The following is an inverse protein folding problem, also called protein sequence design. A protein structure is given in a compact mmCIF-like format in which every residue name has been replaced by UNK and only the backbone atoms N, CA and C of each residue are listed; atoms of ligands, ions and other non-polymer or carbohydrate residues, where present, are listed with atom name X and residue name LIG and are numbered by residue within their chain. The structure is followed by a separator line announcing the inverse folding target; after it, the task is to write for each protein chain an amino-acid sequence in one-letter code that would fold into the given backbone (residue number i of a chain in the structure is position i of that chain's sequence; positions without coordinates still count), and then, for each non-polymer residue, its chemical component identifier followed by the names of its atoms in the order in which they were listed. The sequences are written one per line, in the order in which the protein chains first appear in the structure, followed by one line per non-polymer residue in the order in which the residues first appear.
data_IF_892302458410
#
_entry.id   IF_892302458410
#
_cell.length_a   1.000
_cell.length_b   1.000
_cell.length_c   1.000
_cell.angle_alpha   90.00
_cell.angle_beta   90.00
_cell.angle_gamma   90.00
#
_symmetry.space_group_name_H-M   'P 1'
#
loop_
_entity.id
_entity.type
_entity.pdbx_description
1 polymer ?
#
# COMPACT_ATOMS: atom_id res chain seq x y z
N UNK A 1 -3.93 16.12 9.32
CA UNK A 1 -3.08 15.80 8.90
C UNK A 1 -1.60 15.74 9.43
N UNK A 2 -0.75 14.87 9.18
CA UNK A 2 0.62 14.92 9.70
C UNK A 2 1.81 13.71 9.39
N UNK A 3 1.58 13.83 7.90
CA UNK A 3 2.82 13.20 6.80
C UNK A 3 2.70 13.78 5.26
N UNK A 4 3.55 14.23 4.92
CA UNK A 4 3.33 14.47 3.36
C UNK A 4 4.65 14.00 2.56
N UNK A 5 3.70 14.24 1.33
CA UNK A 5 4.90 14.16 -0.14
C UNK A 5 4.39 14.65 -1.26
N UNK A 6 5.96 15.97 -1.53
CA UNK A 6 5.01 16.21 -2.68
C UNK A 6 5.42 18.01 -2.27
N UNK A 7 4.75 18.57 -3.00
CA UNK A 7 4.66 20.43 -2.67
C UNK A 7 3.05 20.46 -1.83
N UNK A 8 4.45 20.81 -0.64
CA UNK A 8 3.11 21.01 0.75
C UNK A 8 2.43 22.33 0.83
N UNK A 9 3.02 23.04 -0.39
CA UNK A 9 1.94 24.32 -0.75
C UNK A 9 1.15 24.27 -1.48
N UNK A 10 0.48 22.92 -2.45
CA UNK A 10 -0.48 22.79 -3.17
C UNK A 10 -1.56 22.48 -2.71
N UNK A 11 -2.56 23.46 -3.13
CA UNK A 11 -4.09 23.34 -2.95
C UNK A 11 -4.40 21.78 -3.62
N UNK A 12 -5.30 20.83 -2.81
CA UNK A 12 -6.60 19.78 -3.65
C UNK A 12 -7.19 20.55 -3.64
N UNK A 13 -8.29 19.73 -5.16
CA UNK A 13 -9.33 19.57 -4.59
C UNK A 13 -10.29 18.33 -3.64
N UNK A 14 -10.80 18.11 -2.97
CA UNK A 14 -11.37 17.46 -1.95
C UNK A 14 -12.80 17.16 -2.31
N UNK A 15 -13.26 15.68 -3.34
CA UNK A 15 -14.58 15.32 -2.78
C UNK A 15 -15.62 14.66 -2.28
N UNK A 16 -16.13 13.93 -2.08
CA UNK A 16 -17.24 13.77 -1.09
C UNK A 16 -18.44 13.03 -1.58
N UNK A 17 -18.32 11.67 -1.67
CA UNK A 17 -19.68 10.94 -2.76
C UNK A 17 -20.23 9.73 -1.33
N UNK A 18 -21.31 9.87 -1.64
CA UNK A 18 -21.88 8.81 -0.36
C UNK A 18 -21.73 7.31 -0.87
N UNK A 19 -20.96 6.69 -0.47
CA UNK A 19 -20.84 5.28 -0.29
C UNK A 19 -22.16 4.56 -0.41
N UNK A 20 -22.30 3.59 -1.67
CA UNK A 20 -23.33 2.66 -1.68
C UNK A 20 -23.16 1.29 -1.23
N UNK A 21 -22.00 0.83 -1.31
CA UNK A 21 -21.85 -0.48 -0.90
C UNK A 21 -21.66 -0.31 0.62
N UNK A 22 -22.00 -1.67 1.53
CA UNK A 22 -21.31 -2.01 2.93
C UNK A 22 -20.37 -2.52 2.86
N UNK A 23 -18.96 -1.65 4.00
CA UNK A 23 -17.59 -2.06 3.80
C UNK A 23 -17.99 -3.28 5.65
N UNK A 24 -17.69 -4.37 4.71
CA UNK A 24 -17.34 -5.39 6.08
C UNK A 24 -16.06 -5.56 6.83
N UNK A 25 -15.94 -6.09 8.24
CA UNK A 25 -14.66 -6.23 8.42
C UNK A 25 -15.16 -7.35 9.10
N UNK A 26 -14.78 -8.46 8.30
CA UNK A 26 -15.13 -10.09 8.41
C UNK A 26 -13.64 -10.76 7.66
N UNK A 27 -13.62 -12.26 7.72
CA UNK A 27 -12.48 -12.88 7.52
C UNK A 27 -13.11 -13.36 5.83
N UNK A 28 -14.62 -13.11 5.38
CA UNK A 28 -14.96 -13.04 4.45
C UNK A 28 -14.73 -12.25 3.41
N UNK A 29 -14.60 -11.18 3.68
CA UNK A 29 -14.26 -10.04 2.57
C UNK A 29 -13.04 -9.68 3.09
N UNK A 30 -11.87 -9.43 1.99
CA UNK A 30 -10.77 -8.69 1.74
C UNK A 30 -11.20 -7.70 0.86
N UNK A 31 -10.16 -6.70 1.25
CA UNK A 31 -10.24 -5.64 0.02
C UNK A 31 -8.46 -5.85 -0.33
N UNK A 32 -8.46 -5.42 -1.72
CA UNK A 32 -6.76 -5.38 -2.25
C UNK A 32 -6.94 -4.37 -3.08
N UNK A 33 -5.26 -4.43 -3.22
CA UNK A 33 -5.22 -3.11 -4.12
C UNK A 33 -5.90 -2.75 -5.41
N UNK A 34 -6.18 -3.58 -5.80
CA UNK A 34 -7.30 -3.98 -7.54
C UNK A 34 -8.61 -3.56 -6.73
N UNK A 35 -8.94 -3.32 -5.92
CA UNK A 35 -10.85 -2.98 -5.51
C UNK A 35 -11.03 -1.77 -6.73
N UNK A 36 -11.70 -2.35 -7.18
CA UNK A 36 -12.61 -1.27 -8.04
C UNK A 36 -14.04 -0.61 -7.31
N UNK A 37 -13.50 0.74 -7.27
CA UNK A 37 -15.05 1.20 -7.02
C UNK A 37 -15.80 2.06 -7.55
N UNK A 38 -15.63 1.77 -9.15
CA UNK A 38 -16.48 2.21 -9.74
C UNK A 38 -18.16 1.25 -9.68
N UNK A 39 -19.13 2.43 -10.25
CA UNK A 39 -20.46 2.43 -9.40
C UNK A 39 -20.96 2.13 -8.19
N UNK A 40 -19.88 2.08 -7.04
CA UNK A 40 -20.15 2.06 -6.18
C UNK A 40 -20.62 3.07 -4.98
N UNK A 41 -20.49 4.03 -5.43
CA UNK A 41 -20.65 5.35 -5.00
C UNK A 41 -21.71 6.08 -6.07
N UNK A 42 -22.38 7.45 -5.71
CA UNK A 42 -23.72 8.12 -5.96
C UNK A 42 -22.33 8.61 -6.57
N UNK A 43 -22.75 9.19 -8.09
CA UNK A 43 -21.41 10.12 -8.49
C UNK A 43 -21.76 11.81 -8.53
N UNK A 44 -22.99 11.87 -7.94
CA UNK A 44 -23.30 12.86 -7.53
C UNK A 44 -22.32 13.61 -5.93
N UNK A 45 -21.61 14.58 -5.81
CA UNK A 45 -20.78 14.79 -4.89
C UNK A 45 -21.73 15.75 -3.59
N UNK A 46 -21.37 15.02 -2.42
CA UNK A 46 -22.35 15.82 -1.22
C UNK A 46 -21.99 17.30 -0.86
N UNK A 47 -20.33 16.74 -1.24
CA UNK A 47 -19.53 18.22 -0.43
C UNK A 47 -18.39 18.44 -1.53
N UNK A 48 -17.68 19.59 -2.17
CA UNK A 48 -16.61 19.62 -2.25
C UNK A 48 -15.84 20.82 -1.70
N UNK A 49 -14.70 20.68 -1.29
CA UNK A 49 -13.76 21.84 -0.60
C UNK A 49 -12.25 21.62 -1.30
N UNK A 50 -11.60 22.95 -1.47
CA UNK A 50 -10.26 23.42 -1.69
C UNK A 50 -9.37 23.40 -0.48
N UNK A 51 -8.45 22.56 -0.27
CA UNK A 51 -7.66 22.61 0.95
C UNK A 51 -6.15 22.42 0.52
N UNK A 52 -5.08 23.44 1.04
CA UNK A 52 -3.65 23.70 1.19
C UNK A 52 -3.78 22.58 2.48
N UNK A 53 -3.02 21.54 2.29
CA UNK A 53 -2.65 20.30 3.35
C UNK A 53 -1.92 20.87 4.44
N UNK A 54 -2.20 20.87 5.64
CA UNK A 54 -1.07 21.63 6.33
C UNK A 54 -0.74 20.79 7.91
N UNK A 55 0.18 20.72 8.27
CA UNK A 55 0.43 19.56 9.51
C UNK A 55 -0.21 20.24 10.40
N UNK A 56 -0.94 18.92 11.40
CA UNK A 56 -1.54 19.19 12.82
C UNK A 56 -3.20 19.97 12.20
N UNK A 57 -3.53 20.06 11.04
CA UNK A 57 -4.56 20.89 10.76
C UNK A 57 -5.91 19.73 11.03
N UNK A 58 -6.81 20.27 11.04
CA UNK A 58 -8.51 19.36 10.87
C UNK A 58 -8.86 20.20 9.88
N UNK A 59 -10.02 19.12 9.24
CA UNK A 59 -10.97 20.36 7.97
C UNK A 59 -11.66 20.16 8.19
N UNK A 60 -13.21 20.79 7.89
CA UNK A 60 -14.64 20.59 8.10
C UNK A 60 -15.30 20.32 6.74
N UNK A 61 -15.55 19.95 6.42
CA UNK A 61 -16.34 19.64 4.80
C UNK A 61 -18.09 19.50 5.54
N UNK A 62 -18.61 20.72 5.09
CA UNK A 62 -19.96 21.25 5.24
C UNK A 62 -20.62 20.29 4.32
N UNK A 63 -21.76 18.85 4.32
CA UNK A 63 -22.36 18.74 3.42
C UNK A 63 -24.15 19.25 3.42
N UNK A 64 -24.21 20.31 2.62
CA UNK A 64 -25.39 20.67 2.46
C UNK A 64 -26.41 20.29 1.24
N UNK A 65 -26.30 19.24 0.66
CA UNK A 65 -26.96 18.14 0.05
C UNK A 65 -27.94 17.93 1.04
N UNK A 66 -29.35 18.39 0.67
CA UNK A 66 -30.88 18.48 0.56
C UNK A 66 -31.18 16.67 0.91
N UNK A 67 -30.81 16.11 -0.33
CA UNK A 67 -31.34 14.34 -0.21
C UNK A 67 -30.67 14.03 0.48
N UNK A 68 -29.36 13.99 1.01
CA UNK A 68 -28.91 13.31 2.00
C UNK A 68 -29.26 13.42 3.08
N UNK A 69 -29.64 15.19 3.30
CA UNK A 69 -30.09 15.75 5.13
C UNK A 69 -31.36 14.81 5.15
N UNK A 70 -31.71 14.82 3.82
CA UNK A 70 -33.37 14.40 4.28
C UNK A 70 -33.34 12.52 4.44
N UNK A 71 -32.43 11.59 4.14
CA UNK A 71 -32.27 10.90 4.22
C UNK A 71 -32.21 10.35 6.01
N UNK A 72 -31.26 11.40 6.91
CA UNK A 72 -31.45 11.50 8.24
C UNK A 72 -32.90 11.47 8.89
N UNK A 73 -33.41 12.84 8.39
CA UNK A 73 -34.49 13.25 8.41
C UNK A 73 -36.04 12.17 8.44
N UNK A 74 -36.02 10.92 7.07
CA UNK A 74 -36.60 9.79 6.90
C UNK A 74 -36.51 8.97 8.11
N UNK A 75 -35.99 8.68 8.75
CA UNK A 75 -35.32 7.69 9.79
C UNK A 75 -35.33 8.13 11.46
N UNK A 76 -35.72 9.99 11.67
CA UNK A 76 -35.82 10.42 12.71
C UNK A 76 -36.34 9.59 13.91
N UNK A 77 -37.53 8.98 13.80
CA UNK A 77 -38.77 8.54 14.88
C UNK A 77 -38.12 7.10 15.08
N UNK A 78 -37.04 6.02 14.37
CA UNK A 78 -37.00 4.93 14.30
C UNK A 78 -35.65 4.54 14.98
N UNK A 79 -35.68 4.71 16.21
CA UNK A 79 -34.38 4.43 17.30
C UNK A 79 -33.82 2.97 17.08
N UNK A 80 -34.46 1.91 15.99
CA UNK A 80 -34.05 0.76 15.67
C UNK A 80 -32.61 1.16 14.48
N UNK A 81 -32.64 2.07 13.80
CA UNK A 81 -31.40 2.49 12.74
C UNK A 81 -30.28 2.76 13.86
N UNK A 82 -30.55 3.97 14.58
CA UNK A 82 -29.31 3.82 15.62
C UNK A 82 -28.92 3.27 16.87
N UNK A 83 -29.23 1.68 17.02
CA UNK A 83 -29.04 1.05 17.93
C UNK A 83 -27.63 0.66 18.22
N UNK A 84 -27.46 0.35 16.55
CA UNK A 84 -26.20 -0.14 16.43
C UNK A 84 -25.45 0.38 15.51
N UNK A 85 -23.71 0.10 15.33
CA UNK A 85 -23.03 0.25 14.20
C UNK A 85 -23.10 -0.44 13.39
N UNK A 86 -23.92 -1.69 13.03
CA UNK A 86 -24.12 -2.56 12.25
C UNK A 86 -25.48 -1.73 11.20
N UNK A 87 -26.23 -1.83 12.40
CA UNK A 87 -27.84 -1.39 11.61
C UNK A 87 -27.77 0.08 11.02
N UNK A 88 -26.93 1.11 11.24
CA UNK A 88 -26.67 2.22 10.98
C UNK A 88 -25.78 2.26 9.94
N UNK A 89 -24.95 1.35 9.42
CA UNK A 89 -24.28 1.10 8.44
C UNK A 89 -24.86 0.36 7.26
N UNK A 90 -25.48 -0.61 7.98
CA UNK A 90 -26.31 -0.89 6.67
C UNK A 90 -27.97 -0.32 5.75
N UNK A 91 -27.50 1.10 6.84
CA UNK A 91 -28.37 2.41 6.16
C UNK A 91 -27.77 3.33 5.48
N UNK A 92 -26.95 3.46 6.17
CA UNK A 92 -25.77 4.99 6.02
C UNK A 92 -24.05 4.01 5.53
N UNK A 93 -24.16 3.17 4.34
CA UNK A 93 -23.24 2.91 3.95
C UNK A 93 -21.26 3.23 4.28
N UNK A 94 -21.68 4.67 4.15
CA UNK A 94 -20.23 5.55 4.35
C UNK A 94 -19.83 6.59 3.27
N UNK A 95 -18.57 7.14 3.21
CA UNK A 95 -18.50 7.80 2.53
C UNK A 95 -17.29 7.20 1.37
N UNK A 96 -17.26 8.07 0.10
CA UNK A 96 -15.76 7.74 -0.84
C UNK A 96 -15.01 9.09 -0.91
N UNK A 97 -14.46 9.49 -0.45
CA UNK A 97 -13.55 10.73 -0.44
C UNK A 97 -12.17 10.56 -1.47
N UNK A 98 -12.14 11.46 -2.35
CA UNK A 98 -11.54 11.52 -3.18
C UNK A 98 -10.82 12.66 -3.42
N UNK A 99 -9.34 13.38 -3.50
CA UNK A 99 -8.77 14.41 -3.89
C UNK A 99 -8.02 14.21 -5.43
N UNK A 100 -8.65 15.50 -6.31
CA UNK A 100 -7.96 15.71 -7.01
C UNK A 100 -6.84 16.92 -7.14
N UNK A 101 -5.68 16.39 -7.54
CA UNK A 101 -4.78 18.03 -8.06
C UNK A 101 -4.60 19.08 -8.40
N UNK A 102 -4.44 20.32 -8.03
CA UNK A 102 -4.48 21.39 -8.81
C UNK A 102 -3.42 21.88 -9.73
N UNK A 103 -2.60 21.19 -9.30
CA UNK A 103 -1.24 21.20 -10.18
C UNK A 103 -0.44 20.13 -10.59
N UNK A 104 0.75 20.01 -11.32
CA UNK A 104 0.93 18.62 -11.84
C UNK A 104 2.49 18.86 -10.69
N UNK A 105 2.87 19.64 -9.96
CA UNK A 105 3.99 18.85 -8.85
C UNK A 105 3.54 18.63 -7.82
N UNK A 106 1.85 18.68 -7.39
CA UNK A 106 0.80 17.64 -6.88
C UNK A 106 1.15 17.35 -5.36
N UNK A 107 0.46 17.08 -4.61
CA UNK A 107 0.95 16.65 -2.83
C UNK A 107 -0.13 15.48 -2.54
N UNK A 108 0.55 14.63 -1.72
CA UNK A 108 0.03 13.29 -0.89
C UNK A 108 0.24 14.07 0.90
N UNK A 109 -0.94 13.97 1.11
CA UNK A 109 -0.92 13.91 2.79
C UNK A 109 -1.87 12.59 3.48
N UNK A 110 -1.24 12.51 4.77
CA UNK A 110 -1.73 11.45 5.48
C UNK A 110 -3.23 12.20 6.11
N UNK A 111 -4.36 11.72 6.44
CA UNK A 111 -4.87 11.84 7.52
C UNK A 111 -4.85 11.03 8.68
N UNK A 112 -4.97 11.90 9.53
CA UNK A 112 -4.90 11.13 10.96
C UNK A 112 -6.95 11.22 11.31
N UNK A 113 -7.06 9.25 10.45
CA UNK A 113 -8.74 8.97 10.72
C UNK A 113 -8.68 8.49 12.19
N UNK A 114 -7.77 8.05 13.28
CA UNK A 114 -7.49 7.62 14.74
C UNK A 114 -7.41 9.12 15.43
N UNK A 115 -8.29 10.00 15.53
CA UNK A 115 -8.54 11.21 16.08
C UNK A 115 -10.27 11.31 16.56
N UNK A 116 -10.40 12.06 17.80
CA UNK A 116 -11.35 11.96 18.17
C UNK A 116 -12.24 13.68 17.71
N UNK A 117 -11.37 13.68 16.65
CA UNK A 117 -11.83 14.94 15.83
C UNK A 117 -12.35 14.35 14.55
N UNK A 118 -11.94 12.88 14.19
CA UNK A 118 -12.15 12.06 13.02
C UNK A 118 -13.88 11.67 12.82
N UNK A 119 -14.67 12.62 12.55
CA UNK A 119 -16.35 12.24 13.24
C UNK A 119 -17.51 12.71 11.90
N UNK A 120 -18.49 12.40 11.31
CA UNK A 120 -19.28 13.19 11.28
C UNK A 120 -19.98 13.83 12.26
N UNK A 121 -21.10 15.04 12.01
CA UNK A 121 -21.25 15.74 13.11
C UNK A 121 -22.62 16.86 12.31
N UNK A 122 -23.99 15.91 13.35
CA UNK A 122 -24.89 16.17 12.76
C UNK A 122 -25.37 17.63 13.63
N UNK A 123 -25.39 18.93 12.86
CA UNK A 123 -26.29 20.09 13.40
C UNK A 123 -27.50 20.07 13.07
N UNK A 124 -28.44 19.99 14.44
CA UNK A 124 -30.20 20.13 14.40
C UNK A 124 -30.59 21.11 15.34
N UNK A 125 -31.43 21.61 14.66
CA UNK A 125 -32.31 22.49 15.90
C UNK A 125 -33.91 21.81 15.70
N UNK A 126 -35.01 21.79 16.59
CA UNK A 126 -36.24 21.34 16.99
C UNK A 126 -36.75 22.46 16.25
N UNK A 127 -37.65 22.80 14.68
CA UNK A 127 -38.62 23.33 14.65
C UNK A 127 -39.92 23.62 15.71
N UNK A 128 -39.58 24.03 16.31
CA UNK A 128 -41.20 24.43 17.61
C UNK A 128 -41.58 25.66 17.05
N UNK A 129 -42.54 25.55 16.34
CA UNK A 129 -43.49 26.73 16.17
C UNK A 129 -44.19 27.91 16.83
N UNK A 130 -43.21 27.45 18.51
CA UNK A 130 -43.98 27.90 19.86
C UNK A 130 -42.65 29.20 19.88
N UNK A 131 -41.86 29.46 19.09
CA UNK A 131 -40.29 30.40 19.42
C UNK A 131 -40.52 31.29 18.75
N UNK A 132 -40.78 32.24 19.43
CA UNK A 132 -40.32 33.92 18.98
C UNK A 132 -39.55 34.01 18.16
N UNK A 133 -39.61 34.18 16.92
CA UNK A 133 -38.81 34.62 15.55
C UNK A 133 -38.17 35.27 15.92
N UNK A 134 -37.86 35.80 17.15
CA UNK A 134 -36.75 37.21 17.92
C UNK A 134 -35.68 35.93 18.48
N UNK A 135 -35.65 34.56 18.94
CA UNK A 135 -34.81 34.14 19.59
C UNK A 135 -33.67 33.39 18.54
N UNK A 136 -32.73 33.55 19.07
CA UNK A 136 -31.37 32.62 18.17
C UNK A 136 -32.01 31.04 18.22
N UNK A 137 -31.74 30.29 17.35
CA UNK A 137 -32.07 28.63 17.24
C UNK A 137 -31.36 28.26 18.15
N UNK A 138 -31.71 27.36 19.08
CA UNK A 138 -30.88 26.04 19.87
C UNK A 138 -30.78 25.13 18.87
N UNK A 139 -28.95 25.11 18.76
CA UNK A 139 -28.70 23.76 18.19
C UNK A 139 -27.88 22.96 19.04
N UNK A 140 -28.25 21.37 18.57
CA UNK A 140 -27.63 20.28 19.49
C UNK A 140 -27.03 19.71 17.82
N UNK A 141 -26.15 18.79 18.51
CA UNK A 141 -25.21 18.19 17.60
C UNK A 141 -25.49 16.60 18.06
N UNK A 142 -25.47 15.58 17.29
CA UNK A 142 -25.39 14.89 16.98
C UNK A 142 -23.51 14.16 16.69
N UNK A 143 -23.02 13.25 16.76
CA UNK A 143 -21.50 13.13 16.77
C UNK A 143 -21.04 11.09 16.06
N UNK A 144 -21.06 11.28 15.25
CA UNK A 144 -20.94 9.13 14.63
C UNK A 144 -19.05 9.61 14.49
N UNK A 145 -18.42 8.94 15.60
CA UNK A 145 -16.84 8.81 15.43
C UNK A 145 -16.59 8.20 14.29
N UNK A 146 -15.66 8.24 13.49
CA UNK A 146 -14.67 7.75 12.43
C UNK A 146 -13.39 7.25 13.26
N UNK A 147 -13.66 6.06 13.63
CA UNK A 147 -12.26 5.36 14.13
C UNK A 147 -12.32 3.92 13.48
N UNK A 148 -11.17 3.19 14.26
CA UNK A 148 -10.29 2.13 13.79
C UNK A 148 -11.21 0.23 14.38
N UNK A 149 -12.63 0.71 15.21
CA UNK A 149 -13.27 -0.36 15.54
C UNK A 149 -14.74 -0.02 15.12
N UNK A 150 -15.00 0.78 15.03
CA UNK A 150 -16.31 0.90 14.86
C UNK A 150 -16.74 1.62 12.59
N UNK A 151 -15.26 2.02 12.37
CA UNK A 151 -15.57 2.23 10.55
C UNK A 151 -14.47 1.77 10.27
N UNK A 152 -15.06 0.68 8.79
CA UNK A 152 -13.77 0.59 7.92
C UNK A 152 -13.40 1.36 6.96
N UNK A 153 -12.52 1.20 6.80
CA UNK A 153 -11.63 2.08 5.75
C UNK A 153 -10.93 1.45 4.42
N UNK A 154 -10.69 1.65 3.25
CA UNK A 154 -10.02 1.32 2.42
C UNK A 154 -9.13 2.64 1.97
N UNK A 155 -8.21 2.75 1.16
CA UNK A 155 -7.03 3.76 0.60
C UNK A 155 -7.30 2.54 -0.99
N UNK A 156 -7.59 3.34 -1.86
CA UNK A 156 -7.04 3.61 -2.88
C UNK A 156 -6.12 4.19 -3.61
N UNK A 157 -5.02 3.66 -4.40
CA UNK A 157 -4.04 4.45 -4.99
C UNK A 157 -4.46 3.87 -6.63
N UNK A 158 -3.31 5.11 -7.26
CA UNK A 158 -3.29 4.46 -8.58
C UNK A 158 -2.29 5.27 -8.71
N UNK A 159 -1.25 5.00 -9.94
CA UNK A 159 -0.02 5.30 -10.42
C UNK A 159 -0.08 5.25 -12.19
N UNK A 160 -0.08 6.48 -12.47
CA UNK A 160 0.35 6.79 -13.58
C UNK A 160 1.67 7.18 -14.63
N UNK A 161 2.05 5.67 -15.40
CA UNK A 161 3.73 5.27 -15.82
C UNK A 161 3.79 5.86 -16.72
N UNK A 162 2.59 6.99 -17.52
CA UNK A 162 2.87 6.98 -18.98
C UNK A 162 3.73 8.42 -19.18
N UNK A 163 5.02 7.69 -20.27
CA UNK A 163 5.70 9.05 -20.55
C UNK A 163 6.93 8.62 -19.64
N UNK A 164 7.35 7.46 -18.54
CA UNK A 164 7.89 7.05 -17.57
C UNK A 164 8.86 5.72 -18.35
N UNK A 165 10.21 5.83 -17.65
CA UNK A 165 10.77 4.62 -18.38
C UNK A 165 10.24 3.27 -18.04
N UNK A 166 9.22 3.00 -16.69
CA UNK A 166 8.77 2.14 -16.46
C UNK A 166 7.54 1.86 -17.49
N UNK A 167 6.93 2.91 -17.75
CA UNK A 167 5.58 2.76 -18.65
C UNK A 167 5.84 1.90 -19.66
N UNK A 168 7.03 1.76 -20.13
CA UNK A 168 7.70 1.40 -21.53
C UNK A 168 7.68 -0.05 -21.25
N UNK A 169 8.03 -0.43 -20.27
CA UNK A 169 8.11 -1.86 -19.75
C UNK A 169 7.31 -2.73 -18.68
N UNK A 170 6.08 -2.27 -18.44
CA UNK A 170 5.44 -2.72 -17.27
C UNK A 170 4.68 -4.08 -17.99
N UNK A 171 4.15 -3.94 -18.89
CA UNK A 171 3.04 -4.63 -19.92
C UNK A 171 3.68 -5.36 -20.91
N UNK A 172 5.48 -5.16 -20.98
CA UNK A 172 5.85 -5.95 -22.27
C UNK A 172 6.76 -7.01 -21.71
N UNK A 173 6.57 -8.14 -22.08
CA UNK A 173 7.72 -9.46 -21.46
C UNK A 173 8.52 -9.07 -22.32
N UNK A 174 8.30 -8.64 -23.80
CA UNK A 174 9.82 -8.57 -24.40
C UNK A 174 10.79 -7.08 -23.89
N UNK A 175 10.43 -6.61 -22.80
CA UNK A 175 11.05 -5.57 -22.50
C UNK A 175 12.45 -5.60 -21.90
N UNK A 176 13.75 -5.85 -22.39
CA UNK A 176 14.98 -5.29 -21.79
C UNK A 176 15.71 -3.91 -20.96
N UNK A 177 15.20 -4.40 -19.94
CA UNK A 177 15.54 -3.19 -18.77
C UNK A 177 16.87 -3.30 -18.31
N UNK A 178 17.46 -2.15 -18.09
CA UNK A 178 18.43 -2.12 -16.81
C UNK A 178 18.64 -2.14 -15.60
N UNK A 179 17.11 -1.94 -15.67
CA UNK A 179 16.70 -1.72 -13.79
C UNK A 179 15.39 -2.70 -13.47
N UNK A 180 15.21 -3.09 -12.25
CA UNK A 180 13.88 -4.04 -12.24
C UNK A 180 13.57 -2.97 -10.69
N UNK A 181 11.89 -2.80 -11.04
CA UNK A 181 11.33 -2.09 -9.95
C UNK A 181 10.56 -2.66 -8.91
N UNK A 182 10.38 -1.62 -7.58
CA UNK A 182 9.36 -1.96 -6.75
C UNK A 182 8.60 -1.62 -6.12
N UNK A 183 7.35 -0.83 -6.02
CA UNK A 183 6.56 0.18 -5.15
C UNK A 183 5.76 -0.17 -4.56
N UNK A 184 5.46 0.19 -3.59
CA UNK A 184 4.10 0.34 -2.64
C UNK A 184 3.13 1.26 -3.30
N UNK A 185 1.80 0.79 -2.07
CA UNK A 185 0.75 1.79 -2.74
C UNK A 185 0.16 1.57 -4.19
N UNK A 186 -0.14 0.25 -4.14
CA UNK A 186 -0.57 -0.23 -5.09
C UNK A 186 0.05 -0.09 -6.61
N UNK A 187 1.35 0.08 -6.45
CA UNK A 187 2.54 0.41 -7.65
C UNK A 187 2.79 -0.65 -8.25
N UNK A 188 4.13 -1.36 -8.51
CA UNK A 188 4.74 -2.23 -9.35
C UNK A 188 5.41 -3.50 -8.31
N UNK A 189 5.93 -4.38 -8.79
CA UNK A 189 6.62 -5.67 -8.48
C UNK A 189 7.09 -5.71 -9.05
N UNK A 190 8.40 -6.74 -8.84
CA UNK A 190 9.38 -7.39 -9.89
C UNK A 190 9.05 -8.75 -10.22
N UNK A 191 8.64 -9.36 -11.17
CA UNK A 191 8.65 -10.96 -11.45
C UNK A 191 10.00 -11.26 -12.20
N UNK A 192 10.16 -12.45 -11.49
CA UNK A 192 11.31 -13.20 -12.32
C UNK A 192 11.73 -14.66 -11.88
N UNK A 193 12.67 -15.37 -13.13
CA UNK A 193 12.55 -16.86 -13.00
C UNK A 193 14.43 -17.17 -13.05
N UNK A 194 14.91 -18.21 -12.54
CA UNK A 194 16.21 -18.71 -12.80
C UNK A 194 16.46 -19.61 -14.15
N UNK A 195 16.99 -18.94 -15.39
CA UNK A 195 17.18 -19.70 -16.49
C UNK A 195 17.69 -20.64 -16.46
N UNK A 196 18.79 -21.09 -15.97
CA UNK A 196 19.42 -22.21 -15.83
C UNK A 196 19.14 -23.59 -14.26
N UNK A 197 18.64 -22.73 -14.03
CA UNK A 197 18.07 -23.44 -12.17
C UNK A 197 17.88 -25.09 -12.05
N UNK A 198 17.06 -25.61 -12.94
CA UNK A 198 16.63 -26.52 -13.09
C UNK A 198 18.02 -27.64 -13.52
N UNK A 199 18.45 -27.46 -14.81
CA UNK A 199 19.61 -27.83 -14.96
C UNK A 199 21.00 -27.89 -14.15
N UNK A 200 21.41 -27.02 -13.47
CA UNK A 200 21.88 -26.63 -12.27
C UNK A 200 21.72 -27.97 -11.12
N UNK A 201 20.53 -27.98 -10.68
CA UNK A 201 19.90 -29.08 -9.35
C UNK A 201 20.22 -30.22 -10.03
N UNK A 202 19.95 -30.59 -11.58
CA UNK A 202 20.07 -31.59 -11.83
C UNK A 202 21.31 -32.52 -12.01
N UNK A 203 22.40 -31.78 -11.87
CA UNK A 203 23.69 -31.91 -12.17
C UNK A 203 24.45 -32.90 -11.27
N UNK A 204 24.00 -33.38 -9.88
CA UNK A 204 24.68 -33.98 -8.95
C UNK A 204 23.54 -33.89 -7.56
N UNK A 205 23.55 -34.78 -6.51
CA UNK A 205 23.52 -34.61 -5.35
C UNK A 205 24.09 -33.84 -5.14
N UNK A 206 23.19 -32.67 -4.17
CA UNK A 206 23.55 -31.39 -3.53
C UNK A 206 23.32 -31.23 -2.66
N UNK A 207 23.94 -30.70 -1.38
CA UNK A 207 23.96 -29.98 -0.09
C UNK A 207 23.91 -28.77 -0.11
N UNK A 208 22.68 -27.76 0.31
CA UNK A 208 23.20 -26.34 0.14
C UNK A 208 23.50 -26.21 1.55
N UNK A 209 24.76 -25.57 2.04
CA UNK A 209 25.35 -24.68 3.31
C UNK A 209 25.21 -23.23 3.37
N UNK A 210 24.86 -22.62 2.51
CA UNK A 210 24.16 -21.03 2.13
C UNK A 210 23.92 -20.59 0.94
N UNK A 211 22.71 -19.52 0.94
CA UNK A 211 22.15 -19.34 -0.18
C UNK A 211 21.70 -18.21 -0.33
N UNK A 212 22.70 -16.89 -0.82
CA UNK A 212 22.28 -15.85 -0.60
C UNK A 212 21.74 -14.83 -2.10
N UNK A 213 20.80 -14.20 -2.10
CA UNK A 213 20.31 -13.82 -3.17
C UNK A 213 20.52 -12.30 -2.90
N UNK A 214 21.04 -11.72 -4.14
CA UNK A 214 21.73 -10.14 -3.66
C UNK A 214 21.52 -8.93 -4.61
N UNK A 215 20.85 -8.18 -4.50
CA UNK A 215 20.11 -7.02 -5.73
C UNK A 215 20.97 -5.68 -5.20
N UNK A 216 21.65 -4.99 -6.01
CA UNK A 216 22.30 -4.25 -5.84
C UNK A 216 21.74 -2.84 -6.35
N UNK A 217 21.66 -1.92 -5.24
CA UNK A 217 20.93 -0.58 -5.23
C UNK A 217 21.47 0.32 -6.70
N UNK A 218 20.72 0.53 -7.54
CA UNK A 218 21.34 1.71 -8.59
C UNK A 218 21.61 3.09 -7.76
N UNK A 219 23.18 3.91 -7.95
CA UNK A 219 23.05 4.88 -7.41
C UNK A 219 22.25 5.98 -7.34
N UNK A 220 22.85 7.08 -6.78
CA UNK A 220 21.76 8.12 -6.58
C UNK A 220 21.84 8.55 -7.70
N UNK A 221 23.20 8.84 -8.17
CA UNK A 221 23.13 9.58 -9.68
C UNK A 221 22.59 9.09 -11.03
N UNK A 222 22.43 8.38 -10.96
CA UNK A 222 21.77 7.39 -12.00
C UNK A 222 20.41 7.33 -12.02
N UNK A 223 19.81 6.90 -11.02
CA UNK A 223 18.37 6.34 -10.21
C UNK A 223 17.60 7.68 -9.99
N UNK A 224 18.67 9.04 -9.62
CA UNK A 224 18.25 10.21 -9.53
C UNK A 224 16.49 9.96 -8.02
N UNK A 225 17.09 8.60 -7.44
CA UNK A 225 16.33 8.54 -6.21
C UNK A 225 16.95 8.55 -4.92
N UNK A 226 17.13 8.97 -4.13
CA UNK A 226 17.71 9.65 -2.67
C UNK A 226 17.64 8.14 -1.79
N UNK A 227 18.79 7.61 -1.57
CA UNK A 227 19.13 6.29 -1.20
C UNK A 227 17.86 6.41 0.90
N UNK A 228 17.92 7.45 0.94
CA UNK A 228 17.04 7.50 2.08
C UNK A 228 15.01 7.35 1.92
N UNK A 229 14.93 7.36 0.23
CA UNK A 229 13.41 7.52 -0.16
C UNK A 229 13.11 5.86 -0.63
N UNK A 230 14.22 5.04 -0.34
CA UNK A 230 14.35 3.31 -0.52
C UNK A 230 14.11 2.44 0.73
N UNK A 231 13.06 1.83 0.21
CA UNK A 231 12.26 0.63 0.91
C UNK A 231 13.82 0.08 1.99
N UNK A 232 13.34 0.59 3.79
CA UNK A 232 13.56 -0.31 4.42
C UNK A 232 14.08 -1.80 4.61
N UNK A 233 12.87 -2.54 3.92
CA UNK A 233 13.04 -3.89 3.20
C UNK A 233 11.60 -4.23 1.89
N UNK A 234 12.36 -5.27 1.63
CA UNK A 234 12.14 -5.71 0.51
C UNK A 234 11.29 -7.08 0.70
N UNK A 235 10.83 -7.88 0.23
CA UNK A 235 10.30 -9.25 0.34
C UNK A 235 10.42 -10.33 -1.02
N UNK A 236 10.82 -11.70 -0.98
CA UNK A 236 10.56 -12.38 -1.69
C UNK A 236 9.58 -13.72 -1.20
N UNK A 237 8.62 -13.72 -2.60
CA UNK A 237 8.09 -15.21 -2.45
C UNK A 237 7.97 -15.75 -3.89
N UNK A 238 7.63 -16.65 -3.64
CA UNK A 238 7.15 -17.68 -5.11
C UNK A 238 5.74 -17.49 -5.41
N UNK A 239 5.44 -17.47 -6.59
CA UNK A 239 4.17 -17.46 -7.21
C UNK A 239 3.59 -18.92 -7.57
N UNK A 240 2.39 -19.44 -7.00
CA UNK A 240 1.88 -20.33 -7.18
C UNK A 240 0.82 -20.44 -8.44
N UNK A 241 0.74 -21.66 -9.32
CA UNK A 241 0.23 -21.76 -10.36
C UNK A 241 -1.55 -21.30 -10.13
N UNK A 242 -1.58 -21.38 -9.48
CA UNK A 242 -3.51 -20.35 -8.97
C UNK A 242 -2.95 -18.77 -8.96
N UNK A 243 -1.86 -18.42 -9.65
CA UNK A 243 -1.48 -16.82 -8.84
C UNK A 243 -1.25 -16.29 -7.37
N UNK A 244 -1.75 -17.04 -6.88
CA UNK A 244 -1.73 -16.57 -5.41
C UNK A 244 0.14 -16.74 -4.75
N UNK A 245 0.16 -16.08 -3.75
CA UNK A 245 1.80 -15.63 -3.25
C UNK A 245 1.71 -16.25 -1.75
N UNK A 246 2.96 -17.19 -2.01
CA UNK A 246 3.73 -17.67 -0.78
C UNK A 246 5.02 -17.17 -0.72
N UNK A 247 5.18 -17.01 0.77
CA UNK A 247 7.17 -16.29 1.23
C UNK A 247 7.41 -17.37 1.16
N UNK A 248 8.77 -17.55 0.30
CA UNK A 248 9.90 -18.16 0.14
C UNK A 248 10.34 -19.58 1.93
N UNK A 249 10.54 -20.30 1.63
CA UNK A 249 10.74 -21.56 2.75
C UNK A 249 11.33 -20.87 4.09
N UNK A 250 12.49 -20.62 3.85
CA UNK A 250 13.30 -20.22 4.90
C UNK A 250 12.45 -18.51 5.29
N UNK A 251 11.67 -17.92 5.09
CA UNK A 251 11.04 -16.92 5.67
C UNK A 251 10.05 -17.74 6.90
N UNK A 252 9.52 -18.59 6.34
CA UNK A 252 8.05 -19.18 6.97
C UNK A 252 8.86 -19.91 7.79
N UNK A 253 10.36 -20.57 7.75
CA UNK A 253 10.60 -21.72 8.79
C UNK A 253 11.13 -20.75 10.01
N UNK A 254 12.00 -19.37 9.52
CA UNK A 254 11.65 -18.47 10.10
C UNK A 254 10.86 -17.83 11.22
N UNK A 255 10.22 -17.60 10.42
CA UNK A 255 9.12 -16.87 11.06
C UNK A 255 8.57 -17.63 12.37
N UNK A 256 8.46 -19.01 12.35
CA UNK A 256 7.38 -20.07 13.03
C UNK A 256 8.42 -20.24 14.22
N UNK A 257 10.26 -20.20 13.95
CA UNK A 257 10.97 -20.17 15.18
C UNK A 257 11.21 -19.26 15.82
N UNK A 258 11.03 -18.16 15.58
CA UNK A 258 11.32 -16.60 16.13
C UNK A 258 10.04 -16.44 17.29
N UNK A 259 10.29 -16.23 18.58
CA UNK A 259 9.51 -15.65 19.24
C UNK A 259 8.49 -14.41 18.99
N UNK A 260 8.82 -13.72 18.40
CA UNK A 260 8.56 -12.11 18.16
C UNK A 260 7.62 -12.46 16.65
N UNK A 261 8.20 -13.35 15.87
CA UNK A 261 7.22 -13.68 14.48
C UNK A 261 7.94 -12.44 13.47
N UNK A 262 9.11 -12.14 13.48
CA UNK A 262 9.88 -11.05 12.76
C UNK A 262 10.27 -11.41 11.12
N UNK A 263 10.88 -12.97 11.48
CA UNK A 263 11.49 -13.40 10.79
C UNK A 263 12.76 -12.85 10.05
N UNK A 264 13.21 -12.23 10.92
CA UNK A 264 14.58 -10.72 10.63
C UNK A 264 15.72 -11.39 9.72
N UNK A 265 15.75 -12.68 10.61
CA UNK A 265 16.88 -13.07 9.89
C UNK A 265 17.17 -13.84 8.77
N UNK A 266 15.78 -13.45 7.88
CA UNK A 266 15.24 -13.60 6.53
C UNK A 266 15.83 -12.51 5.35
N UNK A 267 16.23 -11.59 6.41
CA UNK A 267 16.79 -10.55 5.23
C UNK A 267 16.15 -9.18 4.67
N UNK A 268 16.49 -9.01 3.34
CA UNK A 268 15.76 -8.27 2.60
C UNK A 268 15.80 -6.82 3.29
N UNK A 269 16.32 -6.47 4.17
CA UNK A 269 16.70 -4.92 4.41
C UNK A 269 17.81 -4.22 3.73
N UNK A 270 17.52 -3.14 3.48
CA UNK A 270 18.66 -2.29 2.72
C UNK A 270 19.89 -2.16 4.05
N UNK A 271 20.88 -2.22 3.41
CA UNK A 271 22.09 -2.74 3.95
C UNK A 271 23.16 -1.45 3.38
N UNK A 272 23.68 -0.84 4.19
CA UNK A 272 25.30 -0.03 3.61
C UNK A 272 26.67 -1.05 3.41
N UNK A 273 26.92 -1.36 1.99
CA UNK A 273 28.46 -2.02 1.71
C UNK A 273 29.32 -0.77 1.35
N UNK A 274 30.36 -0.68 2.19
CA UNK A 274 31.38 0.11 2.18
C UNK A 274 32.37 -0.63 1.38
N UNK A 275 33.10 0.21 0.61
CA UNK A 275 33.82 -0.20 -0.51
C UNK A 275 35.53 0.23 0.31
N UNK A 276 35.35 1.39 1.42
CA UNK A 276 36.44 1.84 2.69
C UNK A 276 36.59 3.30 2.46
N UNK A 277 36.85 3.82 3.17
CA UNK A 277 36.81 5.49 4.24
C UNK A 277 36.70 6.34 3.23
N UNK A 278 37.36 6.01 1.55
CA UNK A 278 37.11 7.31 0.32
C UNK A 278 36.05 6.36 -0.67
N UNK A 279 35.71 5.97 -0.41
CA UNK A 279 34.53 5.09 -1.63
C UNK A 279 33.42 5.41 -1.07
N UNK A 280 32.34 5.45 -2.00
CA UNK A 280 30.94 5.87 -2.19
C UNK A 280 30.24 3.99 -1.67
N UNK A 281 29.60 4.73 -0.75
CA UNK A 281 28.89 3.49 0.19
C UNK A 281 27.41 3.43 -1.11
N UNK A 282 27.71 1.47 -1.20
CA UNK A 282 26.65 1.46 -1.96
C UNK A 282 26.08 0.50 -1.29
N UNK A 283 24.88 0.45 -1.82
CA UNK A 283 23.43 -0.49 -0.86
C UNK A 283 23.05 -1.61 -1.81
N UNK A 284 22.96 -2.35 -0.91
CA UNK A 284 22.29 -3.81 -1.31
C UNK A 284 20.65 -4.19 -0.38
N UNK A 285 20.04 -5.41 -1.18
CA UNK A 285 19.20 -6.15 -0.58
C UNK A 285 19.73 -7.22 -0.45
N UNK A 286 19.86 -8.12 0.22
CA UNK A 286 20.53 -9.42 0.42
C UNK A 286 19.18 -10.69 1.12
N UNK A 287 18.41 -11.73 0.73
CA UNK A 287 17.96 -12.65 0.94
C UNK A 287 18.72 -13.84 1.05
N UNK A 288 18.63 -14.48 2.49
CA UNK A 288 18.65 -16.16 2.64
C UNK A 288 17.73 -16.85 2.30
N UNK A 289 18.18 -17.47 1.32
CA UNK A 289 17.33 -18.82 0.57
C UNK A 289 17.72 -19.78 0.49
N UNK A 290 19.17 -20.16 1.73
CA UNK A 290 19.53 -22.07 2.05
C UNK A 290 18.13 -23.02 2.04
N UNK A 291 17.46 -22.47 2.64
CA UNK A 291 16.49 -24.14 2.94
C UNK A 291 15.71 -24.46 1.84
N UNK A 292 15.00 -22.87 1.13
CA UNK A 292 14.26 -22.74 0.08
C UNK A 292 15.27 -23.65 -1.42
N UNK A 293 16.14 -23.28 -1.76
CA UNK A 293 16.77 -24.05 -2.13
C UNK A 293 17.01 -25.50 -2.06
N UNK A 294 17.44 -25.76 -0.78
CA UNK A 294 17.38 -27.01 -0.20
C UNK A 294 16.28 -28.17 -0.89
N UNK A 295 15.11 -27.36 -0.34
CA UNK A 295 13.75 -27.93 -0.40
C UNK A 295 13.26 -28.28 -1.85
N UNK A 296 13.61 -27.01 -2.93
CA UNK A 296 14.26 -27.45 -4.40
C UNK A 296 14.50 -28.94 -4.58
N UNK A 297 15.57 -28.71 -4.59
CA UNK A 297 16.77 -29.88 -4.59
C UNK A 297 16.29 -31.54 -4.39
N UNK A 298 15.48 -31.22 -3.17
CA UNK A 298 14.51 -32.36 -2.35
C UNK A 298 13.29 -32.81 -3.29
N UNK A 299 13.25 -31.64 -4.37
CA UNK A 299 12.12 -32.45 -5.09
C UNK A 299 10.45 -31.72 -4.16
N UNK A 300 10.49 -30.63 -2.89
CA UNK A 300 9.36 -30.40 -2.29
C UNK A 300 8.40 -29.06 -2.98
N UNK A 301 9.48 -27.99 -3.90
CA UNK A 301 8.86 -26.82 -3.74
C UNK A 301 10.03 -26.79 -5.20
N UNK A 302 9.04 -26.17 -6.32
CA UNK A 302 9.51 -26.97 -7.77
C UNK A 302 9.35 -25.29 -8.20
N UNK A 303 8.66 -24.47 -7.76
CA UNK A 303 8.29 -22.86 -8.37
C UNK A 303 9.57 -22.37 -8.58
N UNK A 304 9.50 -21.89 -10.03
CA UNK A 304 11.03 -20.98 -10.70
C UNK A 304 10.07 -20.09 -10.76
N UNK A 305 9.70 -19.28 -9.76
CA UNK A 305 8.89 -18.18 -10.42
C UNK A 305 8.69 -17.53 -9.01
N UNK A 306 9.29 -16.15 -9.17
CA UNK A 306 9.72 -15.34 -8.11
C UNK A 306 8.87 -14.66 -7.98
N UNK A 307 8.49 -13.21 -7.04
CA UNK A 307 8.22 -12.20 -7.20
C UNK A 307 9.06 -11.26 -5.92
N UNK A 308 9.33 -10.18 -6.24
CA UNK A 308 10.66 -9.58 -5.34
C UNK A 308 9.13 -8.12 -5.07
N UNK A 309 9.02 -8.32 -3.91
CA UNK A 309 7.97 -7.00 -3.18
C UNK A 309 8.44 -5.65 -2.09
N UNK A 310 7.96 -5.31 -1.73
CA UNK A 310 7.64 -4.13 -0.93
C UNK A 310 7.72 -5.11 0.42
N UNK A 311 8.17 -5.03 1.84
CA UNK A 311 7.53 -5.78 3.05
C UNK A 311 6.27 -5.06 3.43
N UNK A 312 6.15 -3.72 3.40
CA UNK A 312 4.79 -3.01 3.32
C UNK A 312 4.73 -2.06 2.66
N UNK A 313 2.97 -2.95 1.54
CA UNK A 313 2.53 -2.59 0.56
C UNK A 313 2.14 -1.56 1.25
N UNK A 314 1.44 -0.89 1.94
CA UNK A 314 0.66 0.24 2.32
C UNK A 314 1.43 1.37 2.19
N UNK A 315 2.72 1.36 2.52
CA UNK A 315 3.86 2.46 2.15
C UNK A 315 4.77 2.81 0.75
N UNK A 316 5.67 3.98 0.98
CA UNK A 316 6.48 3.72 -0.73
C UNK A 316 5.69 3.92 -1.63
N UNK A 317 5.66 5.61 -1.48
CA UNK A 317 4.37 5.86 -2.51
C UNK A 317 5.57 6.03 -4.35
N UNK A 318 7.17 6.25 -4.19
CA UNK A 318 7.90 6.21 -5.09
C UNK A 318 8.56 5.02 -5.36
N UNK A 319 8.69 4.68 -6.68
CA UNK A 319 9.43 3.41 -7.23
C UNK A 319 10.81 3.43 -6.66
N UNK A 320 11.24 2.31 -6.83
CA UNK A 320 12.69 2.60 -6.21
C UNK A 320 13.63 1.51 -7.81
N UNK A 321 14.63 1.70 -7.94
CA UNK A 321 15.71 1.22 -8.76
C UNK A 321 16.76 0.05 -8.57
N UNK A 322 16.20 -1.08 -8.71
CA UNK A 322 17.29 -2.06 -9.05
C UNK A 322 18.34 -2.06 -9.64
N UNK A 323 19.61 -2.96 -9.71
CA UNK A 323 20.33 -3.34 -10.66
C UNK A 323 19.79 -4.87 -11.45
N UNK A 324 19.06 -4.83 -12.68
CA UNK A 324 18.73 -5.73 -13.34
C UNK A 324 19.87 -7.17 -13.55
N UNK A 325 19.48 -8.15 -14.58
CA UNK A 325 20.34 -8.94 -14.89
C UNK A 325 20.63 -8.87 -16.22
N UNK A 326 20.97 -7.64 -16.44
CA UNK A 326 21.33 -6.90 -18.14
C UNK A 326 22.61 -6.98 -18.05
N UNK A 327 23.17 -8.12 -19.15
CA UNK A 327 24.76 -8.45 -19.13
C UNK A 327 25.52 -6.88 -19.19
N UNK A 328 24.63 -6.10 -19.75
CA UNK A 328 25.51 -4.58 -20.08
C UNK A 328 25.59 -4.01 -18.97
N UNK A 329 25.07 -4.05 -17.64
CA UNK A 329 24.70 -3.20 -16.32
C UNK A 329 26.13 -3.54 -15.85
N UNK A 330 26.28 -3.10 -15.54
CA UNK A 330 27.82 -2.42 -14.28
C UNK A 330 27.80 -3.57 -13.03
N UNK A 331 26.24 -3.32 -12.39
CA UNK A 331 26.30 -4.55 -11.61
C UNK A 331 24.59 -5.43 -11.97
N UNK A 332 25.03 -6.34 -11.18
CA UNK A 332 23.82 -7.50 -11.54
C UNK A 332 23.39 -8.57 -10.58
N UNK A 333 22.34 -8.40 -10.65
CA UNK A 333 21.48 -9.90 -9.45
C UNK A 333 22.37 -10.71 -9.10
N UNK A 334 22.61 -11.46 -8.13
CA UNK A 334 23.54 -12.50 -7.60
C UNK A 334 22.98 -13.25 -6.85
N UNK A 335 23.11 -14.87 -7.65
CA UNK A 335 23.06 -15.81 -6.45
C UNK A 335 24.08 -16.26 -5.74
N UNK A 336 24.68 -16.05 -4.55
CA UNK A 336 26.00 -16.72 -3.82
C UNK A 336 25.16 -17.85 -3.41
N UNK A 337 25.94 -19.08 -3.65
CA UNK A 337 25.51 -19.84 -3.09
C UNK A 337 27.02 -20.78 -2.32
N UNK A 338 26.87 -21.52 -1.30
CA UNK A 338 28.00 -22.72 -1.04
C UNK A 338 26.95 -23.21 -0.84
N UNK A 339 27.85 -25.09 -1.20
CA UNK A 339 27.25 -26.18 -1.74
C UNK A 339 28.27 -27.35 -1.11
N UNK A 340 28.22 -28.69 -0.86
CA UNK A 340 28.41 -29.75 -1.21
C UNK A 340 28.03 -29.99 -2.31
N UNK A 341 29.31 -31.05 -2.97
CA UNK A 341 28.70 -32.26 -4.03
C UNK A 341 29.31 -33.31 -3.37
N UNK A 342 28.18 -34.24 -3.45
CA UNK A 342 28.27 -35.43 -2.66
C UNK A 342 28.89 -36.54 -3.47
#
# INVERSE_FOLDING_TARGET
IYDFLGDTEQDVNLSVYEFTERLYLDTAHSYYSDYDVEGKYNPVPLAQQTITPANGTTYEIMIEDQDFIDKFLAVQSDTNIFYSDSIFKDYFNGFYITAEPLSSSGTMARVQLSSVQSRLTMKYANDSTDVDSTAERDFAFAHFTIDQYSSQKINMFEHDYTGTELGDIIDDEQASTPYVYVQGMSGVNTRFSFANLQDWIDQNPLIINSATLVFDVVPEEESRILYDDLPYRLMIGSILDDDDYEPIYDYYVLLSNDPTQLASRFGGYKKAESKGLFSDTTYTYRFNMGLHFQNMLDGNKLENDFILQIDDGMINPKYSKLWSNLPANERRIRLEIVYLKL
#
